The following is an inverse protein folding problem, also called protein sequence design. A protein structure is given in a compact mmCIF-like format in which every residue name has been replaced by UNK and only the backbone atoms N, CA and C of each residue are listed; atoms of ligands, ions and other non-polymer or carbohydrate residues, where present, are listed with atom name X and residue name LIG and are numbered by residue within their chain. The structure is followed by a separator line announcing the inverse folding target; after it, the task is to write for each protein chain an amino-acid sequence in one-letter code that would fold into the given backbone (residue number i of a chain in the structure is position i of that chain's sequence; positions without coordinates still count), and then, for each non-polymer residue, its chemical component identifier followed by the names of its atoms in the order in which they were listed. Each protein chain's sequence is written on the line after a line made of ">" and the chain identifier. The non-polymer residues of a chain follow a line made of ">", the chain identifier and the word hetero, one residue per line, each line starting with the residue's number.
data_IF_398316489172
#
_entry.id   IF_398316489172
#
_cell.length_a   1.000
_cell.length_b   1.000
_cell.length_c   1.000
_cell.angle_alpha   90.00
_cell.angle_beta   90.00
_cell.angle_gamma   90.00
#
_symmetry.space_group_name_H-M   'P 1'
#
loop_
_entity.id
_entity.type
_entity.pdbx_description
1 polymer ?
#
# COMPACT_ATOMS: atom_id res chain seq x y z
N UNK A 1 -37.84 -8.92 -15.32
CA UNK A 1 -36.87 -9.83 -14.55
C UNK A 1 -36.44 -9.02 -12.86
N UNK A 2 -37.34 -9.80 -12.17
CA UNK A 2 -37.26 -9.47 -10.47
C UNK A 2 -36.41 -9.95 -10.02
N UNK A 3 -35.14 -8.70 -9.34
CA UNK A 3 -34.23 -8.76 -9.13
C UNK A 3 -34.65 -8.55 -7.36
N UNK A 4 -34.32 -10.48 -6.55
CA UNK A 4 -34.48 -10.68 -5.37
C UNK A 4 -33.06 -10.23 -4.52
N UNK A 5 -33.23 -9.10 -3.61
CA UNK A 5 -32.36 -9.13 -2.81
C UNK A 5 -32.03 -9.95 -1.32
N UNK A 6 -31.08 -10.48 -1.63
CA UNK A 6 -30.72 -11.65 -0.34
C UNK A 6 -30.29 -10.33 1.02
N UNK A 7 -31.21 -10.48 1.87
CA UNK A 7 -30.78 -9.95 3.32
C UNK A 7 -29.08 -9.78 3.81
N UNK A 8 -28.35 -9.44 4.38
CA UNK A 8 -27.02 -9.39 4.93
C UNK A 8 -27.35 -9.59 6.20
N UNK A 9 -26.53 -11.37 6.63
CA UNK A 9 -26.46 -11.80 7.91
C UNK A 9 -25.59 -10.90 8.52
N UNK A 10 -25.81 -9.90 9.90
CA UNK A 10 -24.59 -9.20 10.37
C UNK A 10 -24.05 -10.46 11.54
N UNK A 11 -23.19 -10.69 11.48
CA UNK A 11 -22.24 -11.52 12.12
C UNK A 11 -21.47 -10.70 13.28
N UNK A 12 -21.51 -10.54 14.02
CA UNK A 12 -20.88 -9.66 15.50
C UNK A 12 -20.13 -10.37 16.38
N UNK A 13 -18.67 -9.96 15.47
CA UNK A 13 -17.50 -10.18 16.08
C UNK A 13 -16.84 -9.64 17.26
N UNK A 14 -17.38 -10.36 18.73
CA UNK A 14 -16.72 -9.83 19.76
C UNK A 14 -15.26 -9.94 20.27
N UNK A 15 -14.52 -9.10 20.75
CA UNK A 15 -13.05 -8.82 20.89
C UNK A 15 -12.95 -8.88 22.09
N UNK A 16 -12.30 -10.06 22.74
CA UNK A 16 -11.57 -9.68 24.55
C UNK A 16 -10.65 -8.82 24.28
N UNK A 17 -10.59 -7.90 24.87
CA UNK A 17 -9.90 -7.00 25.80
C UNK A 17 -8.59 -7.95 26.65
N UNK A 18 -7.70 -7.58 26.15
CA UNK A 18 -6.31 -8.27 27.12
C UNK A 18 -5.40 -7.13 27.42
N UNK A 19 -5.59 -6.90 29.19
CA UNK A 19 -4.72 -5.95 29.75
C UNK A 19 -3.53 -6.43 29.58
N UNK A 20 -1.89 -5.78 29.63
CA UNK A 20 -0.75 -5.94 29.38
C UNK A 20 -0.25 -4.86 30.82
N UNK A 21 0.14 -5.95 31.90
CA UNK A 21 0.70 -4.89 32.79
C UNK A 21 1.98 -4.96 32.62
N UNK A 22 2.61 -3.47 32.93
CA UNK A 22 3.83 -3.15 32.74
C UNK A 22 4.96 -3.91 33.57
N UNK A 23 6.52 -4.00 33.40
CA UNK A 23 7.36 -4.12 34.12
C UNK A 23 8.51 -2.84 33.74
N UNK A 24 8.63 -2.00 35.00
CA UNK A 24 9.44 -0.91 35.17
C UNK A 24 10.63 -1.58 36.04
N UNK A 25 12.07 -1.79 35.15
CA UNK A 25 13.12 -2.46 35.99
C UNK A 25 14.49 -0.96 36.00
N UNK A 26 14.42 -0.50 36.96
CA UNK A 26 15.58 0.89 37.55
C UNK A 26 16.68 0.46 37.46
N UNK A 27 17.89 0.56 36.47
CA UNK A 27 19.28 -0.26 37.01
C UNK A 27 19.82 1.12 37.88
N UNK A 28 20.33 0.84 38.94
CA UNK A 28 21.17 1.32 39.59
C UNK A 28 22.98 1.19 39.32
N UNK A 29 23.53 2.50 39.35
CA UNK A 29 24.33 2.62 39.12
C UNK A 29 25.46 2.67 39.75
N UNK A 30 26.11 1.45 40.51
CA UNK A 30 27.71 1.78 40.91
C UNK A 30 28.28 0.33 41.19
N UNK A 31 29.46 0.20 40.91
CA UNK A 31 30.87 -0.45 41.78
C UNK A 31 31.46 -1.09 40.81
N UNK A 32 32.71 -0.18 40.78
CA UNK A 32 34.07 -0.50 40.31
C UNK A 32 34.40 -1.36 41.36
N UNK A 33 35.99 -2.52 40.90
CA UNK A 33 37.50 -2.17 41.45
C UNK A 33 38.14 -2.72 40.13
N UNK A 34 39.36 -1.69 39.56
CA UNK A 34 40.58 -2.38 39.81
C UNK A 34 41.46 -3.54 39.22
N UNK A 35 41.73 -3.48 38.64
CA UNK A 35 43.33 -4.00 37.74
C UNK A 35 43.86 -5.42 37.76
N UNK A 36 43.84 -6.00 37.22
CA UNK A 36 45.48 -6.63 36.77
C UNK A 36 45.86 -6.93 35.08
N UNK A 37 47.22 -7.60 34.94
CA UNK A 37 47.60 -6.78 33.68
C UNK A 37 48.12 -8.38 32.97
N UNK A 38 48.23 -8.39 31.73
CA UNK A 38 48.97 -8.90 30.70
C UNK A 38 48.14 -10.25 30.71
N UNK A 39 47.58 -10.72 29.58
CA UNK A 39 47.26 -12.20 29.07
C UNK A 39 47.28 -12.28 27.22
N UNK A 40 48.36 -12.46 26.40
CA UNK A 40 47.96 -12.73 24.96
C UNK A 40 47.04 -13.78 25.00
N UNK A 41 45.87 -13.58 24.10
CA UNK A 41 45.18 -14.81 23.31
C UNK A 41 43.90 -14.21 22.68
N UNK A 42 44.01 -14.72 20.93
CA UNK A 42 42.62 -14.68 20.50
C UNK A 42 41.93 -13.33 20.65
N UNK A 43 42.66 -12.59 19.01
CA UNK A 43 41.20 -11.79 18.83
C UNK A 43 40.26 -12.67 17.99
N UNK A 44 39.10 -13.48 19.22
CA UNK A 44 38.22 -13.45 18.49
C UNK A 44 37.43 -12.11 18.96
N UNK A 45 37.05 -11.85 17.98
CA UNK A 45 35.99 -10.35 17.50
C UNK A 45 35.03 -10.93 16.35
N UNK A 46 34.57 -12.01 16.53
CA UNK A 46 33.12 -12.28 16.21
C UNK A 46 32.40 -10.91 17.10
N UNK A 47 31.09 -10.58 16.38
CA UNK A 47 30.42 -9.59 17.07
C UNK A 47 30.79 -8.53 16.44
N UNK A 48 30.28 -8.24 15.50
CA UNK A 48 29.54 -7.15 14.89
C UNK A 48 28.66 -7.69 13.32
N UNK A 49 28.17 -9.01 13.55
CA UNK A 49 27.12 -9.25 13.29
C UNK A 49 26.09 -8.64 13.78
N UNK A 50 26.05 -7.01 12.53
CA UNK A 50 24.46 -6.57 12.79
C UNK A 50 23.54 -7.68 12.16
N UNK A 51 22.67 -7.86 13.63
CA UNK A 51 21.26 -8.47 13.09
C UNK A 51 20.21 -8.05 11.79
N UNK A 52 20.84 -8.59 10.63
CA UNK A 52 20.43 -7.93 9.15
C UNK A 52 18.72 -8.25 9.46
N UNK A 53 17.85 -6.83 9.74
CA UNK A 53 16.43 -6.83 9.82
C UNK A 53 15.83 -7.86 9.10
N UNK A 54 14.84 -8.93 10.06
CA UNK A 54 14.69 -10.29 9.22
C UNK A 54 13.60 -9.56 7.70
N UNK A 55 13.59 -9.83 6.92
CA UNK A 55 13.43 -9.29 6.03
C UNK A 55 11.65 -9.16 5.64
N UNK A 56 10.73 -8.29 5.34
CA UNK A 56 9.46 -8.23 5.56
C UNK A 56 8.99 -9.63 5.20
N UNK A 57 9.36 -10.13 3.82
CA UNK A 57 8.87 -11.46 3.24
C UNK A 57 8.71 -12.77 4.60
N UNK A 58 9.89 -12.59 5.21
CA UNK A 58 9.70 -13.99 6.49
C UNK A 58 9.00 -13.58 7.00
N UNK A 59 7.96 -12.56 7.72
CA UNK A 59 7.74 -12.21 8.80
C UNK A 59 6.01 -12.20 7.70
N UNK A 60 5.98 -12.30 6.67
CA UNK A 60 4.43 -12.52 6.44
C UNK A 60 4.00 -13.74 5.97
N UNK A 61 5.04 -14.08 6.33
CA UNK A 61 5.23 -16.28 6.52
C UNK A 61 5.95 -16.40 5.31
N UNK A 62 6.30 -15.89 4.46
CA UNK A 62 7.24 -16.00 3.36
C UNK A 62 6.17 -16.48 2.25
N UNK A 63 6.58 -16.94 1.35
CA UNK A 63 5.61 -16.75 -0.12
C UNK A 63 4.21 -16.89 0.22
N UNK A 64 3.55 -18.55 1.05
CA UNK A 64 2.14 -18.23 0.91
C UNK A 64 1.53 -17.20 1.67
N UNK A 65 2.45 -16.32 2.46
CA UNK A 65 1.38 -15.16 3.23
C UNK A 65 1.76 -13.58 2.22
N UNK A 66 2.70 -13.38 1.28
CA UNK A 66 2.50 -12.93 0.37
C UNK A 66 1.52 -13.22 -0.98
N UNK A 67 0.98 -14.43 -0.92
CA UNK A 67 -0.06 -14.64 -1.87
C UNK A 67 -1.22 -14.24 -1.04
N UNK A 68 -1.22 -14.42 -0.06
CA UNK A 68 -2.79 -14.14 0.71
C UNK A 68 -2.54 -12.52 0.78
N UNK A 69 -1.68 -11.89 0.93
CA UNK A 69 -1.60 -10.35 1.02
C UNK A 69 -2.66 -9.72 -0.54
N UNK A 70 -1.78 -10.28 -1.38
CA UNK A 70 -1.54 -9.86 -3.00
C UNK A 70 -3.09 -10.10 -3.05
N UNK A 71 -3.67 -11.12 -2.45
CA UNK A 71 -5.45 -11.72 -3.06
C UNK A 71 -6.14 -11.50 -2.37
N UNK A 72 -6.33 -11.06 -1.07
CA UNK A 72 -6.61 -9.79 -0.30
C UNK A 72 -6.95 -8.18 -1.04
N UNK A 73 -5.73 -7.97 -1.23
CA UNK A 73 -4.96 -6.34 -1.96
C UNK A 73 -6.30 -6.44 -3.18
N UNK A 74 -5.67 -7.53 -4.37
CA UNK A 74 -6.50 -7.57 -5.49
C UNK A 74 -7.71 -7.54 -5.40
N UNK A 75 -8.40 -8.16 -4.49
CA UNK A 75 -9.88 -8.21 -3.84
C UNK A 75 -10.52 -6.78 -3.81
N UNK A 76 -9.68 -6.18 -2.62
CA UNK A 76 -10.19 -4.87 -2.21
C UNK A 76 -10.00 -3.85 -3.11
N UNK A 77 -9.00 -3.59 -4.37
CA UNK A 77 -9.13 -3.06 -5.72
C UNK A 77 -10.32 -3.19 -6.36
N UNK A 78 -10.24 -4.56 -6.97
CA UNK A 78 -11.90 -4.60 -7.71
C UNK A 78 -12.76 -4.44 -7.12
N UNK A 79 -12.80 -4.64 -5.95
CA UNK A 79 -14.22 -3.48 -5.27
C UNK A 79 -14.16 -2.50 -5.34
N UNK A 80 -13.56 -1.36 -5.90
CA UNK A 80 -13.70 -0.10 -5.99
C UNK A 80 -14.43 -0.09 -7.80
N UNK A 81 -15.31 0.28 -8.16
CA UNK A 81 -15.48 0.66 -9.37
C UNK A 81 -14.68 0.83 -10.69
N UNK A 82 -13.92 2.34 -10.17
CA UNK A 82 -13.14 3.16 -10.93
C UNK A 82 -11.95 2.73 -11.08
N UNK A 83 -11.24 1.58 -10.00
CA UNK A 83 -10.49 1.24 -10.28
C UNK A 83 -10.26 -0.30 -11.01
N UNK A 84 -11.92 -1.21 -10.81
CA UNK A 84 -12.10 -2.13 -11.45
C UNK A 84 -12.29 -1.82 -13.23
N UNK A 85 -12.48 -0.70 -13.91
CA UNK A 85 -12.69 -0.64 -14.77
C UNK A 85 -11.48 -0.21 -15.80
N UNK A 86 -10.38 -0.70 -15.20
CA UNK A 86 -9.08 -0.38 -16.05
C UNK A 86 -9.06 -2.32 -16.24
N UNK A 87 -9.84 -2.70 -15.48
CA UNK A 87 -9.23 -4.69 -15.73
C UNK A 87 -10.93 -5.36 -16.54
N UNK A 88 -11.66 -4.59 -17.29
CA UNK A 88 -11.83 -5.18 -18.14
C UNK A 88 -12.10 -6.13 -19.31
N UNK A 89 -10.66 -5.96 -19.74
CA UNK A 89 -10.35 -6.98 -20.85
C UNK A 89 -9.47 -8.20 -19.77
N UNK A 90 -9.42 -8.34 -18.64
CA UNK A 90 -8.76 -8.83 -18.05
C UNK A 90 -9.48 -10.32 -17.57
N UNK A 91 -10.65 -10.48 -17.70
CA UNK A 91 -11.67 -11.55 -17.23
C UNK A 91 -11.59 -12.46 -18.49
N UNK A 92 -11.47 -12.02 -19.77
CA UNK A 92 -11.34 -12.89 -20.90
C UNK A 92 -10.39 -12.35 -21.45
N UNK A 93 -8.85 -13.41 -21.32
CA UNK A 93 -7.94 -13.35 -21.73
C UNK A 93 -7.45 -13.27 -23.10
N UNK A 94 -7.50 -12.24 -24.40
CA UNK A 94 -7.48 -11.96 -25.71
C UNK A 94 -5.94 -11.01 -25.53
N UNK A 95 -5.79 -11.15 -27.61
CA UNK A 95 -4.64 -10.15 -27.25
C UNK A 95 -3.64 -9.57 -26.82
N UNK A 96 -2.91 -10.65 -26.07
CA UNK A 96 -1.83 -10.42 -24.89
C UNK A 96 -1.82 -9.94 -23.78
N UNK A 97 -3.19 -9.90 -23.28
CA UNK A 97 -3.54 -9.45 -21.93
C UNK A 97 -3.52 -10.51 -21.17
N UNK A 98 -2.93 -10.42 -19.73
CA UNK A 98 -3.08 -11.13 -18.92
C UNK A 98 -4.50 -11.47 -17.99
N UNK A 99 -4.74 -12.71 -18.12
CA UNK A 99 -5.65 -13.65 -17.22
C UNK A 99 -5.26 -12.60 -15.51
N UNK A 100 -7.02 -12.71 -15.16
CA UNK A 100 -6.60 -12.09 -13.58
C UNK A 100 -5.41 -12.54 -12.63
N UNK A 101 -5.22 -14.42 -12.91
CA UNK A 101 -4.18 -14.93 -12.26
C UNK A 101 -2.74 -14.84 -12.22
N UNK A 102 -2.51 -14.12 -13.99
CA UNK A 102 -1.08 -13.98 -14.27
C UNK A 102 -0.62 -12.60 -13.49
N UNK A 103 -1.77 -12.15 -13.58
CA UNK A 103 -1.76 -10.27 -12.96
C UNK A 103 -1.29 -10.46 -11.56
N UNK A 104 -2.43 -11.37 -10.86
CA UNK A 104 -1.81 -11.83 -9.00
C UNK A 104 -0.56 -12.17 -9.27
N UNK A 105 -0.34 -13.38 -10.45
CA UNK A 105 1.19 -14.23 -9.97
C UNK A 105 2.79 -12.77 -10.23
N UNK A 106 2.45 -12.11 -11.32
CA UNK A 106 3.13 -10.84 -11.60
C UNK A 106 3.72 -10.18 -10.24
N UNK A 107 2.41 -9.58 -9.80
CA UNK A 107 2.19 -8.96 -8.41
C UNK A 107 3.02 -9.72 -7.30
N UNK A 108 2.93 -10.56 -6.98
CA UNK A 108 3.77 -11.41 -6.21
C UNK A 108 4.75 -11.28 -6.82
N UNK A 109 5.51 -11.70 -7.43
CA UNK A 109 6.90 -11.63 -8.14
C UNK A 109 7.53 -10.15 -8.00
N UNK A 110 6.68 -9.27 -8.32
CA UNK A 110 7.08 -7.83 -8.06
C UNK A 110 7.11 -7.28 -6.67
N UNK A 111 6.47 -7.63 -5.64
CA UNK A 111 6.38 -7.32 -4.37
C UNK A 111 7.34 -8.00 -3.54
N UNK A 112 7.80 -9.45 -3.91
CA UNK A 112 8.50 -10.30 -3.58
C UNK A 112 9.98 -10.01 -3.53
N UNK A 113 10.18 -9.51 -4.89
CA UNK A 113 11.55 -8.81 -5.37
C UNK A 113 11.43 -7.52 -4.66
N UNK A 114 10.59 -6.82 -4.69
CA UNK A 114 11.22 -5.71 -3.72
C UNK A 114 11.16 -5.48 -2.43
N UNK A 115 10.62 -6.41 -1.80
CA UNK A 115 10.95 -7.04 -0.16
C UNK A 115 11.97 -8.07 -0.07
N UNK A 116 12.79 -8.33 -0.82
CA UNK A 116 14.14 -9.05 -0.68
C UNK A 116 13.40 -10.43 -0.44
N UNK A 117 12.60 -11.04 -1.48
CA UNK A 117 12.18 -12.25 -0.80
C UNK A 117 12.99 -13.64 -1.55
N UNK A 118 14.04 -14.60 -0.77
CA UNK A 118 13.99 -15.30 -1.80
C UNK A 118 13.90 -15.66 -2.85
N UNK A 119 14.50 -16.08 -4.26
CA UNK A 119 14.37 -16.12 -5.51
C UNK A 119 13.23 -15.58 -6.13
N UNK A 120 12.56 -14.37 -5.70
CA UNK A 120 12.00 -13.88 -6.42
C UNK A 120 12.34 -12.92 -7.44
N UNK A 121 12.56 -12.94 -8.76
CA UNK A 121 12.66 -11.96 -9.61
C UNK A 121 11.60 -11.50 -10.39
N UNK A 122 12.35 -10.30 -10.69
CA UNK A 122 10.71 -9.68 -11.61
C UNK A 122 11.49 -8.32 -12.47
N UNK A 123 10.80 -8.08 -13.82
CA UNK A 123 10.40 -9.20 -14.04
C UNK A 123 10.56 -10.49 -14.66
N UNK A 124 9.60 -11.54 -14.58
CA UNK A 124 9.92 -12.71 -15.16
C UNK A 124 8.88 -13.77 -15.72
N UNK A 125 9.15 -14.73 -16.17
CA UNK A 125 7.79 -15.52 -16.84
C UNK A 125 6.68 -16.09 -15.93
N UNK A 126 5.48 -16.23 -15.67
CA UNK A 126 4.60 -16.67 -14.88
C UNK A 126 4.15 -18.03 -15.22
N UNK A 127 2.81 -18.03 -15.49
CA UNK A 127 1.88 -19.44 -15.34
C UNK A 127 1.14 -19.27 -17.11
N UNK A 128 1.36 -20.44 -17.97
CA UNK A 128 0.79 -20.17 -19.34
C UNK A 128 2.26 -19.07 -19.87
N UNK A 129 3.48 -19.23 -19.21
CA UNK A 129 4.18 -18.34 -20.16
C UNK A 129 4.34 -17.06 -20.20
N UNK A 130 3.29 -16.41 -19.57
CA UNK A 130 3.11 -14.92 -20.39
C UNK A 130 4.27 -14.11 -19.00
N UNK A 131 4.77 -13.00 -19.78
CA UNK A 131 5.83 -12.10 -19.62
C UNK A 131 5.74 -10.81 -18.86
N UNK A 132 5.71 -10.88 -17.73
CA UNK A 132 5.28 -10.08 -16.73
C UNK A 132 6.03 -8.74 -17.22
N UNK A 133 5.76 -7.67 -17.08
CA UNK A 133 5.93 -6.75 -17.85
C UNK A 133 6.64 -5.50 -16.70
N UNK A 134 7.38 -4.47 -16.70
CA UNK A 134 7.81 -3.35 -15.89
C UNK A 134 6.76 -2.95 -16.01
N UNK A 135 6.36 -1.64 -14.38
CA UNK A 135 5.70 -0.88 -14.45
C UNK A 135 5.42 0.22 -15.14
N UNK A 136 6.36 0.56 -16.14
CA UNK A 136 5.89 1.97 -17.30
C UNK A 136 5.29 0.90 -17.92
N UNK A 137 5.60 -0.29 -19.01
CA UNK A 137 5.56 -1.24 -19.91
C UNK A 137 3.60 -1.31 -19.76
N UNK A 138 3.73 -1.89 -18.79
CA UNK A 138 2.55 -2.50 -18.02
C UNK A 138 1.07 -1.54 -18.25
N UNK A 139 1.43 -0.07 -17.74
CA UNK A 139 0.57 0.67 -17.78
C UNK A 139 0.45 1.89 -18.71
N UNK A 140 1.77 1.99 -19.61
CA UNK A 140 1.73 3.13 -20.15
C UNK A 140 0.19 3.47 -21.20
N UNK A 141 -0.42 2.44 -21.87
CA UNK A 141 -2.12 2.58 -22.36
C UNK A 141 -2.87 2.85 -21.56
N UNK A 142 -2.96 3.13 -19.78
CA UNK A 142 -3.66 3.14 -19.04
C UNK A 142 -4.66 4.48 -18.80
N UNK A 143 -3.57 5.43 -19.47
CA UNK A 143 -3.36 6.61 -18.86
C UNK A 143 -4.40 7.17 -17.52
N UNK A 144 -3.83 6.29 -16.75
CA UNK A 144 -3.91 6.43 -14.72
C UNK A 144 -3.84 7.92 -14.59
N UNK A 145 -4.74 8.46 -13.74
CA UNK A 145 -4.71 9.83 -13.32
C UNK A 145 -4.16 9.66 -12.11
N UNK A 146 -3.72 10.58 -11.50
CA UNK A 146 -3.05 10.92 -10.13
C UNK A 146 -3.96 10.34 -8.68
N UNK A 147 -5.01 10.94 -8.87
CA UNK A 147 -5.94 10.54 -7.97
C UNK A 147 -6.47 9.29 -7.78
N UNK A 148 -6.72 8.24 -9.17
CA UNK A 148 -6.67 6.97 -9.14
C UNK A 148 -5.63 6.05 -8.30
N UNK A 149 -4.69 7.02 -8.42
CA UNK A 149 -3.21 6.28 -8.15
C UNK A 149 -3.20 6.23 -6.60
N UNK A 150 -3.55 7.38 -6.24
CA UNK A 150 -3.70 7.59 -4.65
C UNK A 150 -4.63 6.68 -4.12
N UNK A 151 -5.96 6.87 -4.75
CA UNK A 151 -6.93 5.80 -4.22
C UNK A 151 -6.54 4.44 -4.27
N UNK A 152 -6.06 3.74 -5.51
CA UNK A 152 -4.78 3.01 -4.92
C UNK A 152 -4.28 2.51 -3.92
N UNK A 153 -3.25 3.37 -3.82
CA UNK A 153 -2.59 3.03 -2.54
C UNK A 153 -3.37 3.39 -1.54
N UNK A 154 -4.34 4.34 -1.21
CA UNK A 154 -4.80 4.20 -0.09
C UNK A 154 -5.52 2.71 -0.05
N UNK A 155 -6.45 1.97 -0.77
CA UNK A 155 -7.19 0.69 -0.66
C UNK A 155 -6.11 0.14 -0.49
N UNK A 156 -4.43 0.11 -0.82
CA UNK A 156 -3.61 -1.29 -0.45
C UNK A 156 -3.13 -0.84 0.92
N UNK A 157 -3.01 0.62 1.45
CA UNK A 157 -2.08 0.48 3.19
C UNK A 157 -3.68 0.00 4.08
N UNK A 158 -4.77 0.36 3.01
CA UNK A 158 -6.08 -0.02 3.99
C UNK A 158 -6.51 -1.64 4.76
N UNK A 159 -6.21 -2.32 3.10
CA UNK A 159 -6.10 -3.71 2.82
C UNK A 159 -4.93 -4.68 3.71
N UNK A 160 -3.55 -4.12 3.90
CA UNK A 160 -2.54 -4.48 4.55
C UNK A 160 -2.96 -4.25 5.88
N UNK A 161 -2.90 -3.24 6.29
CA UNK A 161 -3.26 -2.62 7.62
C UNK A 161 -4.26 -3.49 8.44
N UNK A 162 -5.70 -3.78 7.72
CA UNK A 162 -6.32 -5.41 8.04
C UNK A 162 -5.92 -6.60 8.16
N UNK A 163 -4.80 -6.78 7.18
CA UNK A 163 -4.10 -8.22 6.95
C UNK A 163 -3.22 -8.34 8.27
N UNK A 164 -3.18 -7.07 9.00
CA UNK A 164 -2.08 -7.12 10.18
C UNK A 164 -0.72 -7.20 9.80
N UNK A 165 -0.29 -6.42 8.73
CA UNK A 165 0.53 -6.33 8.15
C UNK A 165 1.83 -5.30 9.15
N UNK A 166 2.86 -5.63 9.83
CA UNK A 166 3.72 -4.59 10.70
C UNK A 166 3.71 -3.50 10.21
N UNK A 167 4.02 -2.15 10.83
CA UNK A 167 3.90 -0.73 10.50
C UNK A 167 5.47 -0.08 9.89
N UNK A 168 6.48 -1.52 9.42
CA UNK A 168 8.19 -0.88 8.88
C UNK A 168 7.45 -1.74 7.50
N UNK A 169 6.35 -3.12 7.21
CA UNK A 169 5.86 -3.54 6.48
C UNK A 169 4.90 -2.68 5.54
N UNK A 170 4.46 -1.85 6.24
CA UNK A 170 3.36 -0.36 5.28
C UNK A 170 4.47 0.94 5.37
N UNK A 171 5.26 0.60 5.66
CA UNK A 171 6.39 1.48 5.45
C UNK A 171 7.20 0.79 3.95
N UNK A 172 7.48 -0.29 3.89
CA UNK A 172 7.97 -0.50 2.53
C UNK A 172 7.04 -0.46 1.46
N UNK A 173 5.73 -1.15 1.52
CA UNK A 173 4.56 -0.90 0.74
C UNK A 173 4.61 0.63 -0.10
N UNK A 174 4.51 1.35 0.78
CA UNK A 174 4.19 2.76 0.62
C UNK A 174 5.25 3.61 -0.05
N UNK A 175 6.92 2.96 0.12
CA UNK A 175 8.30 3.51 -0.40
C UNK A 175 7.63 2.58 -1.77
N UNK A 176 7.58 1.30 -2.03
CA UNK A 176 7.74 0.76 -3.23
C UNK A 176 6.52 1.59 -4.10
N UNK A 177 5.18 2.32 -3.34
CA UNK A 177 4.36 2.55 -4.25
C UNK A 177 5.08 3.97 -4.51
N UNK A 178 5.48 4.48 -3.95
CA UNK A 178 6.09 6.10 -3.83
C UNK A 178 7.34 5.86 -5.45
N UNK A 179 8.13 5.04 -5.02
CA UNK A 179 8.66 4.64 -6.04
C UNK A 179 8.11 4.39 -7.61
N UNK A 180 6.87 3.70 -7.80
CA UNK A 180 6.40 3.35 -9.05
C UNK A 180 5.62 4.35 -9.66
N UNK A 181 4.96 5.04 -8.50
CA UNK A 181 4.39 6.71 -9.17
C UNK A 181 4.43 7.16 -10.60
N UNK A 182 5.71 7.57 -10.34
CA UNK A 182 6.12 8.00 -11.64
C UNK A 182 6.30 7.60 -13.20
N UNK A 183 6.00 6.13 -12.84
CA UNK A 183 6.25 5.00 -13.74
C UNK A 183 4.81 5.13 -14.45
N UNK A 184 3.78 5.17 -13.60
CA UNK A 184 2.33 4.57 -13.71
C UNK A 184 1.41 5.83 -14.03
N UNK A 185 1.77 7.33 -13.36
CA UNK A 185 0.92 8.12 -13.25
C UNK A 185 0.87 8.97 -14.72
N UNK A 186 -0.07 9.15 -15.98
CA UNK A 186 0.34 10.06 -16.69
C UNK A 186 0.33 11.82 -16.13
N UNK A 187 1.38 12.31 -16.51
CA UNK A 187 1.48 13.37 -16.12
C UNK A 187 0.64 14.23 -16.79
N UNK A 188 -0.04 14.33 -17.65
CA UNK A 188 -0.84 14.96 -18.26
C UNK A 188 -2.53 14.95 -17.26
N UNK A 189 -2.73 14.12 -16.49
CA UNK A 189 -3.72 13.76 -15.68
C UNK A 189 -3.38 13.48 -13.68
N UNK A 190 -2.33 14.26 -13.43
CA UNK A 190 -1.72 14.45 -11.87
C UNK A 190 -3.18 14.46 -11.44
N UNK A 191 -4.08 15.47 -11.38
CA UNK A 191 -5.11 15.91 -10.78
C UNK A 191 -5.81 15.07 -11.05
N UNK A 192 -6.39 14.31 -11.54
CA UNK A 192 -7.85 13.52 -12.60
C UNK A 192 -7.84 12.35 -11.55
N UNK A 193 -9.10 12.03 -11.30
CA UNK A 193 -9.87 10.69 -11.49
C UNK A 193 -8.99 9.78 -12.48
N UNK A 194 -9.99 8.47 -12.62
CA UNK A 194 -9.86 7.56 -13.74
C UNK A 194 -10.50 7.94 -15.19
N UNK A 195 -9.85 7.01 -16.05
CA UNK A 195 -10.77 7.25 -17.22
C UNK A 195 -12.38 8.12 -17.57
N UNK A 196 -12.73 8.01 -16.98
CA UNK A 196 -14.24 8.20 -16.87
C UNK A 196 -14.58 9.00 -15.93
N UNK A 197 -13.58 9.84 -15.05
CA UNK A 197 -13.85 10.95 -14.17
C UNK A 197 -13.62 12.07 -15.41
N UNK A 198 -14.56 12.81 -15.57
CA UNK A 198 -14.97 14.10 -16.81
C UNK A 198 -13.76 14.48 -16.76
N UNK A 199 -13.12 14.76 -15.95
CA UNK A 199 -11.47 15.70 -16.24
C UNK A 199 -12.08 17.13 -16.15
N UNK A 200 -13.50 17.55 -15.05
CA UNK A 200 -13.61 18.82 -15.12
C UNK A 200 -12.97 19.13 -13.85
N UNK A 201 -11.43 19.84 -14.14
CA UNK A 201 -10.74 20.73 -13.70
C UNK A 201 -11.87 21.39 -12.72
N UNK A 202 -12.06 21.23 -11.63
CA UNK A 202 -12.36 21.82 -10.76
C UNK A 202 -11.10 22.94 -10.58
N UNK A 203 -10.81 23.93 -11.32
CA UNK A 203 -9.93 24.83 -11.03
C UNK A 203 -10.06 25.23 -9.31
N UNK A 204 -9.13 25.06 -9.02
CA UNK A 204 -8.56 25.41 -7.75
C UNK A 204 -8.22 26.85 -7.95
N UNK A 205 -9.46 27.31 -8.24
CA UNK A 205 -9.55 28.76 -8.40
C UNK A 205 -8.88 28.99 -6.90
N UNK A 206 -7.78 29.39 -6.30
CA UNK A 206 -7.56 30.96 -5.48
C UNK A 206 -8.72 31.42 -5.67
N UNK A 207 -9.63 31.49 -5.34
CA UNK A 207 -10.36 32.92 -5.14
C UNK A 207 -10.68 33.34 -3.59
N UNK A 208 -9.31 33.19 -3.17
CA UNK A 208 -9.02 34.41 -2.15
C UNK A 208 -10.02 35.18 -2.27
N UNK A 209 -10.36 35.95 -0.94
CA UNK A 209 -11.57 36.23 -0.90
C UNK A 209 -11.62 37.53 -1.76
N UNK A 210 -13.01 38.41 -2.21
CA UNK A 210 -13.26 39.35 -1.78
C UNK A 210 -14.33 39.38 -1.34
N UNK A 211 -14.80 39.32 0.36
CA UNK A 211 -15.29 40.72 0.58
C UNK A 211 -16.37 41.30 -0.47
N UNK A 212 -17.35 40.63 -0.01
CA UNK A 212 -18.96 41.15 0.47
C UNK A 212 -19.96 40.81 1.86
N UNK A 213 -19.43 41.84 2.61
CA UNK A 213 -20.17 42.55 3.45
C UNK A 213 -21.69 41.92 3.31
N UNK A 214 -22.23 41.19 3.75
CA UNK A 214 -24.07 41.62 4.10
C UNK A 214 -24.07 42.69 5.07
N UNK A 215 -24.81 44.08 4.52
CA UNK A 215 -25.31 44.54 5.11
C UNK A 215 -26.72 43.96 6.00
N UNK A 216 -26.38 43.17 7.08
CA UNK A 216 -27.72 42.99 7.76
C UNK A 216 -28.10 44.94 8.69
N UNK A 217 -29.81 45.13 8.35
CA UNK A 217 -30.61 45.86 9.19
C UNK A 217 -30.07 46.97 9.70
N UNK A 218 -30.93 48.06 9.04
CA UNK A 218 -31.51 49.14 10.35
C UNK A 218 -32.70 49.53 9.68
N UNK A 219 -33.90 49.27 10.54
CA UNK A 219 -35.33 50.62 10.32
C UNK A 219 -34.78 51.57 10.65
N UNK A 220 -34.96 53.08 10.50
CA UNK A 220 -35.60 53.74 11.55
C UNK A 220 -36.11 54.82 10.76
N UNK A 221 -37.47 55.50 10.73
CA UNK A 221 -38.78 56.67 10.93
C UNK A 221 -37.81 57.81 10.60
N UNK A 222 -38.64 58.85 9.98
CA UNK A 222 -39.14 60.12 10.98
C UNK A 222 -39.20 61.29 9.32
N UNK A 223 -39.81 61.62 9.00
CA UNK A 223 -40.07 62.48 8.12
C UNK A 223 -41.90 62.80 7.33
#
# INVERSE_FOLDING_TARGET
>A
MRVTFRAILSVAVAIPVLALAGCDETIDATKAPATSDAGSDATTASDAATDAPVPLFTRLGGEPGLVKLIDALVAAEVADPEIASYFVFNGAPAAGHPSVTQIKECFVKQVGTALGGPGFTYPTAVSGGFQCRDMGTAHKDLHIGGLTFDKFATIAAATATAAGVPADGLAALSGFLTANRPLIVDPAREDAGGPFDSGIKVDSGSDAGSDAAAPSDAATDGG
#
